data_IF_991475214548
#
_entry.id   IF_991475214548
#
_cell.length_a   1.000
_cell.length_b   1.000
_cell.length_c   1.000
_cell.angle_alpha   90.00
_cell.angle_beta   90.00
_cell.angle_gamma   90.00
#
_symmetry.space_group_name_H-M   'P 1'
#
loop_
_entity.id
_entity.type
_entity.pdbx_description
1 polymer ?
#
# COMPACT_ATOMS: atom_id res chain seq x y z
N UNK A 1 60.09 16.22 11.13
CA UNK A 1 59.63 15.21 12.25
C UNK A 1 58.28 15.21 12.67
N UNK A 2 57.10 14.34 12.99
CA UNK A 2 56.35 14.54 13.61
C UNK A 2 54.50 14.68 12.56
N UNK A 3 54.30 13.49 12.07
CA UNK A 3 52.86 12.37 12.42
C UNK A 3 52.11 12.83 11.68
N UNK A 4 51.36 11.97 10.83
CA UNK A 4 50.48 11.25 10.08
C UNK A 4 48.61 11.22 11.19
N UNK A 5 48.04 11.73 11.21
CA UNK A 5 46.61 11.18 11.30
C UNK A 5 45.64 11.08 10.55
N UNK A 6 45.05 10.31 9.73
CA UNK A 6 44.03 10.27 8.91
C UNK A 6 43.00 9.67 9.76
N UNK A 7 41.75 10.16 9.89
CA UNK A 7 40.98 9.70 10.52
C UNK A 7 39.50 9.65 9.25
N UNK A 8 39.69 8.30 8.78
CA UNK A 8 38.69 7.73 7.62
C UNK A 8 37.06 7.95 8.85
N UNK A 9 36.12 9.10 8.24
CA UNK A 9 34.60 9.09 9.15
C UNK A 9 33.73 8.64 8.12
N UNK A 10 33.64 7.37 8.28
CA UNK A 10 32.66 6.62 7.89
C UNK A 10 31.64 7.15 7.39
N UNK A 11 31.28 7.20 5.97
CA UNK A 11 29.47 7.80 5.50
C UNK A 11 28.25 7.05 6.17
N UNK A 12 28.12 6.66 6.94
CA UNK A 12 26.62 5.65 6.94
C UNK A 12 25.63 7.22 6.61
N UNK A 13 24.94 7.29 5.31
CA UNK A 13 24.42 7.65 4.70
C UNK A 13 22.49 7.23 5.00
N UNK A 14 22.21 7.67 6.76
CA UNK A 14 20.98 7.03 6.67
C UNK A 14 19.98 7.99 5.98
N UNK A 15 18.88 6.84 4.96
CA UNK A 15 18.31 7.82 4.08
C UNK A 15 16.66 8.57 4.64
N UNK A 16 16.93 9.72 5.28
CA UNK A 16 15.68 9.73 6.31
C UNK A 16 14.73 10.70 4.94
N UNK A 17 13.27 9.95 5.06
CA UNK A 17 12.28 10.35 4.40
C UNK A 17 11.68 11.85 4.70
N UNK A 18 12.12 12.51 4.19
CA UNK A 18 12.06 14.07 4.49
C UNK A 18 10.53 14.77 3.54
N UNK A 19 9.39 15.10 4.10
CA UNK A 19 8.05 15.89 3.94
C UNK A 19 8.53 17.41 4.24
N UNK A 20 8.25 17.66 2.61
CA UNK A 20 9.14 18.91 2.55
C UNK A 20 7.45 19.63 3.18
N UNK A 21 8.07 21.04 3.94
CA UNK A 21 6.35 22.06 4.22
C UNK A 21 6.80 23.28 4.22
N UNK A 22 6.74 24.22 3.84
CA UNK A 22 7.30 25.89 3.62
C UNK A 22 7.10 26.43 4.86
N UNK A 23 8.62 26.66 4.93
CA UNK A 23 8.84 27.70 6.29
C UNK A 23 10.37 26.66 7.21
N UNK A 24 10.59 25.60 6.56
CA UNK A 24 11.89 24.69 7.15
C UNK A 24 11.80 24.71 8.00
N UNK A 25 10.85 24.59 8.74
CA UNK A 25 10.04 23.68 10.27
C UNK A 25 9.86 22.33 10.12
N UNK A 26 10.56 21.57 10.60
CA UNK A 26 10.32 20.24 10.57
C UNK A 26 8.81 20.02 11.59
N UNK A 27 8.22 19.45 11.05
CA UNK A 27 7.00 19.25 11.83
C UNK A 27 6.83 17.56 12.15
N UNK A 28 7.10 17.54 13.60
CA UNK A 28 7.20 15.90 14.24
C UNK A 28 6.19 14.99 13.78
N UNK A 29 6.43 14.08 12.69
CA UNK A 29 4.91 13.20 12.99
C UNK A 29 4.54 12.54 13.47
N UNK A 30 2.98 12.29 13.75
CA UNK A 30 2.10 12.14 14.32
C UNK A 30 1.96 12.78 15.37
N UNK A 31 2.44 14.17 15.76
CA UNK A 31 1.97 15.14 16.77
C UNK A 31 0.99 15.58 17.05
N UNK A 32 0.82 16.55 17.16
CA UNK A 32 -0.82 16.75 17.65
C UNK A 32 -0.66 18.20 17.06
N UNK A 33 0.85 19.03 16.69
CA UNK A 33 0.79 19.75 15.52
C UNK A 33 0.63 19.75 14.23
N UNK A 34 0.90 18.44 14.08
CA UNK A 34 0.89 18.10 12.34
C UNK A 34 -0.54 17.99 12.06
N UNK A 35 -1.39 17.56 13.33
CA UNK A 35 -2.98 17.33 13.76
C UNK A 35 -3.48 18.49 13.32
N UNK A 36 -3.02 19.70 14.14
CA UNK A 36 -3.70 20.82 13.82
C UNK A 36 -3.18 21.92 12.61
N UNK A 37 -1.91 21.27 12.30
CA UNK A 37 -1.45 21.79 10.67
C UNK A 37 -2.29 21.74 9.71
N UNK A 38 -2.77 20.16 9.51
CA UNK A 38 -3.76 19.53 8.30
C UNK A 38 -5.13 20.33 8.50
N UNK A 39 -5.36 19.67 10.04
CA UNK A 39 -6.91 20.88 10.01
C UNK A 39 -6.99 21.90 10.09
N UNK A 40 -6.08 23.16 10.13
CA UNK A 40 -6.07 24.40 9.99
C UNK A 40 -5.83 24.90 8.50
N UNK A 41 -5.62 23.66 7.47
CA UNK A 41 -5.27 24.33 6.37
C UNK A 41 -6.54 24.43 5.61
N UNK A 42 -6.83 25.57 4.94
CA UNK A 42 -8.02 25.74 4.47
C UNK A 42 -8.50 25.21 2.83
N UNK A 43 -7.67 24.46 2.85
CA UNK A 43 -8.34 23.30 1.30
C UNK A 43 -7.42 21.91 1.56
N UNK A 44 -7.23 21.22 2.92
CA UNK A 44 -6.87 20.05 3.22
C UNK A 44 -8.20 18.64 2.31
N UNK A 45 -8.98 19.38 2.85
CA UNK A 45 -10.28 18.15 2.08
C UNK A 45 -10.44 17.22 2.56
N UNK A 46 -9.50 17.00 3.80
CA UNK A 46 -9.49 15.47 4.70
C UNK A 46 -9.45 16.13 6.35
N UNK A 47 -9.74 15.37 7.28
CA UNK A 47 -9.54 15.90 8.64
C UNK A 47 -8.27 14.94 8.86
N UNK A 48 -7.54 15.49 9.87
CA UNK A 48 -6.41 14.30 10.82
C UNK A 48 -7.08 14.13 12.05
N UNK A 49 -6.89 13.54 12.68
CA UNK A 49 -6.75 13.03 14.28
C UNK A 49 -5.79 12.29 14.89
N UNK A 50 -5.52 11.69 16.00
CA UNK A 50 -4.87 11.16 16.82
C UNK A 50 -4.34 9.57 16.05
N UNK A 51 -3.59 9.12 15.68
CA UNK A 51 -3.30 7.40 15.82
C UNK A 51 -3.66 6.36 16.57
N UNK A 52 -4.54 5.88 16.61
CA UNK A 52 -4.84 4.48 17.90
C UNK A 52 -3.78 3.51 17.33
N UNK A 53 -3.53 3.50 16.19
CA UNK A 53 -2.39 2.44 15.40
C UNK A 53 -1.07 2.58 15.36
N UNK A 54 -1.37 3.88 14.93
CA UNK A 54 0.69 4.33 14.87
C UNK A 54 1.01 4.99 15.94
N UNK A 55 1.69 4.41 16.50
CA UNK A 55 2.37 5.21 17.75
C UNK A 55 4.03 6.20 17.57
N UNK A 56 4.73 5.72 16.59
CA UNK A 56 5.82 5.67 15.82
C UNK A 56 5.97 5.66 14.57
N UNK A 57 6.78 6.75 13.48
CA UNK A 57 7.02 6.10 11.90
C UNK A 57 7.38 4.47 11.83
N UNK A 58 7.98 3.95 12.82
CA UNK A 58 8.18 2.70 12.48
C UNK A 58 7.21 1.50 12.86
N UNK A 59 6.11 1.57 13.43
CA UNK A 59 4.92 1.17 13.47
C UNK A 59 4.41 1.39 12.72
N UNK A 60 4.55 2.34 11.91
CA UNK A 60 3.83 2.78 9.82
C UNK A 60 4.68 1.75 9.10
N UNK A 61 5.72 2.19 9.42
CA UNK A 61 6.52 1.40 7.98
C UNK A 61 6.05 -0.28 8.12
N UNK A 62 6.44 -0.93 9.31
CA UNK A 62 5.94 -2.09 9.46
C UNK A 62 4.59 -2.74 8.56
N UNK A 63 3.65 -1.73 8.13
CA UNK A 63 2.46 -1.49 7.41
C UNK A 63 2.74 -0.79 6.29
N UNK A 64 3.37 -0.50 5.73
CA UNK A 64 3.60 -0.34 4.23
C UNK A 64 4.20 -1.32 3.79
N UNK A 65 3.83 -2.72 2.73
CA UNK A 65 4.23 -3.80 2.10
C UNK A 65 4.09 -3.51 0.76
N UNK A 66 3.87 -2.57 -0.12
CA UNK A 66 3.36 -2.68 -0.81
C UNK A 66 4.84 -2.00 -1.82
N UNK A 67 5.66 -2.65 -2.90
CA UNK A 67 7.10 -1.85 -3.65
C UNK A 67 6.44 -1.96 -5.35
N UNK A 68 7.25 -0.97 -5.89
CA UNK A 68 6.79 -0.89 -7.28
C UNK A 68 7.66 -1.96 -7.51
N UNK A 69 7.09 -2.79 -8.75
CA UNK A 69 8.17 -3.27 -9.79
C UNK A 69 8.87 -2.88 -10.64
N UNK A 70 9.64 -3.40 -11.53
CA UNK A 70 10.26 -2.52 -12.11
C UNK A 70 9.83 -2.78 -13.31
N UNK A 71 9.72 -1.33 -13.85
CA UNK A 71 8.91 -0.66 -15.08
C UNK A 71 8.95 -1.90 -16.66
N UNK A 72 9.86 -2.44 -16.51
CA UNK A 72 10.33 -3.01 -18.11
C UNK A 72 9.99 -4.15 -17.68
N UNK A 73 10.24 -5.17 -16.01
CA UNK A 73 9.75 -6.94 -16.12
C UNK A 73 8.03 -6.15 -15.89
N UNK A 74 7.59 -5.56 -15.41
CA UNK A 74 6.12 -4.95 -14.96
C UNK A 74 5.85 -4.99 -16.60
N UNK A 75 5.86 -4.21 -17.53
CA UNK A 75 5.52 -4.35 -19.13
C UNK A 75 5.86 -5.76 -19.85
N UNK A 76 6.91 -6.58 -19.18
CA UNK A 76 6.94 -7.85 -20.13
C UNK A 76 6.28 -8.99 -19.70
N UNK A 77 5.90 -9.36 -17.99
CA UNK A 77 5.47 -9.92 -17.94
C UNK A 77 3.63 -10.03 -18.05
N UNK A 78 2.92 -8.63 -17.98
CA UNK A 78 1.37 -8.90 -18.60
C UNK A 78 1.18 -7.63 -19.15
N UNK A 79 -0.31 -8.30 -19.96
CA UNK A 79 -0.69 -6.90 -20.80
C UNK A 79 -0.93 -5.78 -19.92
N UNK A 80 -1.19 -4.63 -20.30
CA UNK A 80 -1.34 -3.27 -20.09
C UNK A 80 -2.73 -3.48 -20.89
N UNK A 81 -3.88 -3.40 -19.87
CA UNK A 81 -5.33 -2.96 -20.81
C UNK A 81 -6.07 -1.29 -20.26
N UNK A 82 -6.56 -0.89 -20.92
CA UNK A 82 -6.95 0.31 -21.61
C UNK A 82 -8.40 0.35 -21.60
N UNK A 83 -8.83 -0.04 -22.21
CA UNK A 83 -10.09 -0.56 -22.39
C UNK A 83 -11.06 0.49 -23.92
N UNK A 84 -9.96 0.74 -24.18
CA UNK A 84 -10.11 1.78 -25.63
C UNK A 84 -11.52 1.54 -26.33
N UNK A 85 -11.29 0.43 -26.77
CA UNK A 85 -12.86 -0.28 -27.82
C UNK A 85 -13.87 -0.05 -26.61
N UNK A 86 -14.04 0.06 -25.61
CA UNK A 86 -15.13 -0.32 -24.66
C UNK A 86 -16.31 1.06 -24.78
N UNK A 87 -17.01 1.25 -25.90
CA UNK A 87 -17.82 2.34 -25.46
C UNK A 87 -18.84 2.74 -24.82
N UNK A 88 -18.60 2.37 -23.35
CA UNK A 88 -19.32 3.05 -22.09
C UNK A 88 -19.43 4.60 -21.53
N UNK A 89 -20.24 4.35 -21.05
CA UNK A 89 -20.63 5.94 -20.24
C UNK A 89 -20.19 5.61 -18.99
N UNK A 90 -19.17 6.26 -18.67
CA UNK A 90 -18.86 5.89 -16.91
C UNK A 90 -19.93 6.84 -15.87
N UNK A 91 -20.38 6.42 -15.01
CA UNK A 91 -20.81 7.00 -14.00
C UNK A 91 -20.28 8.10 -13.16
N UNK A 92 -20.78 9.19 -13.12
CA UNK A 92 -19.88 10.06 -12.11
C UNK A 92 -19.62 10.01 -10.55
N UNK A 93 -20.49 8.68 -9.99
CA UNK A 93 -20.46 7.75 -9.07
C UNK A 93 -20.46 6.30 -9.08
N UNK A 94 -19.78 5.47 -8.34
CA UNK A 94 -19.35 3.80 -8.62
C UNK A 94 -19.26 3.30 -7.38
N UNK A 95 -19.70 2.50 -6.80
CA UNK A 95 -19.25 1.58 -5.48
C UNK A 95 -20.03 0.29 -5.96
N UNK A 96 -18.71 -0.82 -6.00
CA UNK A 96 -18.47 -1.66 -5.95
C UNK A 96 -19.97 -2.56 -5.11
N UNK A 97 -19.67 -2.49 -3.86
CA UNK A 97 -20.60 -2.79 -3.05
C UNK A 97 -22.24 -2.36 -3.16
N UNK A 98 -22.94 -1.41 -4.00
CA UNK A 98 -23.96 -1.58 -4.08
C UNK A 98 -24.32 -2.24 -5.55
N UNK A 99 -23.10 -2.19 -6.68
CA UNK A 99 -23.80 -3.13 -7.57
C UNK A 99 -23.23 -4.39 -7.54
N UNK A 100 -22.92 -4.49 -6.70
CA UNK A 100 -22.58 -6.18 -6.56
C UNK A 100 -23.20 -6.34 -4.97
N UNK A 101 -24.50 -6.01 -4.46
CA UNK A 101 -24.56 -6.45 -2.54
C UNK A 101 -24.55 -8.36 -2.49
N UNK A 102 -24.70 -8.96 -3.69
CA UNK A 102 -24.43 -10.41 -3.30
C UNK A 102 -22.76 -11.44 -3.14
N UNK A 103 -22.13 -10.02 -3.24
CA UNK A 103 -20.68 -9.93 -3.12
C UNK A 103 -20.27 -9.62 -1.59
N UNK A 104 -20.21 -10.79 -0.38
CA UNK A 104 -19.97 -10.04 0.84
C UNK A 104 -18.20 -9.36 1.11
N UNK A 105 -17.59 -10.30 0.03
CA UNK A 105 -16.05 -10.00 0.27
C UNK A 105 -16.08 -8.46 0.10
N UNK A 106 -16.64 -7.93 -1.13
CA UNK A 106 -16.36 -6.16 -1.17
C UNK A 106 -16.28 -5.40 0.12
N UNK A 107 -17.11 -5.86 1.02
CA UNK A 107 -17.53 -4.77 1.91
C UNK A 107 -16.54 -5.30 3.14
N UNK A 108 -15.65 -6.39 3.46
CA UNK A 108 -14.90 -7.21 3.94
C UNK A 108 -13.49 -6.21 4.37
N UNK A 109 -13.09 -5.63 5.26
CA UNK A 109 -12.06 -5.05 5.88
C UNK A 109 -11.41 -6.29 6.39
N UNK A 110 -10.01 -6.25 5.84
CA UNK A 110 -9.65 -7.78 6.36
C UNK A 110 -8.42 -6.48 7.33
N UNK A 111 -7.37 -7.03 8.42
CA UNK A 111 -6.55 -6.55 9.16
C UNK A 111 -4.99 -6.91 8.70
N UNK A 112 -4.41 -7.15 8.10
CA UNK A 112 -2.26 -7.68 7.79
C UNK A 112 -1.98 -7.74 9.46
N UNK A 113 -2.33 -7.51 10.26
CA UNK A 113 -1.72 -7.16 11.65
C UNK A 113 -0.22 -6.42 11.64
N UNK A 114 0.95 -6.86 12.32
CA UNK A 114 1.79 -6.46 12.19
C UNK A 114 3.09 -6.70 11.28
N UNK A 115 2.03 -6.50 9.78
CA UNK A 115 3.04 -7.39 9.08
C UNK A 115 3.03 -6.49 7.58
N UNK A 116 4.00 -6.65 6.97
CA UNK A 116 4.15 -5.80 5.79
C UNK A 116 3.90 -6.22 4.27
N UNK A 117 1.96 -7.42 4.82
CA UNK A 117 1.69 -7.87 3.54
C UNK A 117 0.24 -7.79 2.81
N UNK A 118 0.38 -6.18 3.40
CA UNK A 118 -0.95 -5.31 1.94
C UNK A 118 -0.80 -5.62 0.58
N UNK A 119 0.33 -5.75 0.10
CA UNK A 119 1.09 -6.64 -1.05
C UNK A 119 -0.01 -7.59 -1.08
N UNK A 120 -0.53 -8.49 -0.43
CA UNK A 120 -1.03 -9.96 -0.60
C UNK A 120 -2.25 -9.85 0.07
N UNK A 121 -2.55 -9.22 1.26
CA UNK A 121 -3.35 -8.64 1.69
C UNK A 121 -4.48 -7.75 0.54
N UNK A 122 -4.09 -6.93 0.07
CA UNK A 122 -4.97 -6.61 -0.85
C UNK A 122 -5.52 -7.28 -2.42
N UNK A 123 -4.58 -7.86 -2.57
CA UNK A 123 -4.36 -8.77 -3.85
C UNK A 123 -5.48 -10.06 -3.53
N UNK A 124 -5.32 -10.96 -2.86
CA UNK A 124 -6.53 -12.27 -1.87
C UNK A 124 -7.84 -11.15 -1.73
N UNK A 125 -7.76 -9.93 -1.34
CA UNK A 125 -8.92 -9.44 -1.30
C UNK A 125 -10.25 -9.32 -2.51
N UNK A 126 -9.03 -8.32 -3.60
CA UNK A 126 -10.02 -8.29 -5.04
C UNK A 126 -9.91 -9.53 -5.52
N UNK A 127 -9.23 -10.87 -5.89
CA UNK A 127 -9.55 -12.35 -6.03
C UNK A 127 -10.40 -12.20 -5.73
N UNK A 128 -11.28 -12.23 -4.14
CA UNK A 128 -12.03 -12.74 -3.49
C UNK A 128 -13.42 -12.48 -4.04
N UNK A 129 -13.48 -11.05 -4.00
CA UNK A 129 -14.09 -10.16 -5.22
C UNK A 129 -14.66 -10.51 -6.48
N UNK A 130 -13.73 -10.80 -7.57
CA UNK A 130 -13.34 -10.77 -8.87
C UNK A 130 -14.05 -12.46 -8.98
N UNK A 131 -14.11 -13.31 -8.30
CA UNK A 131 -14.52 -15.06 -8.35
C UNK A 131 -15.89 -14.91 -7.51
N UNK A 132 -16.73 -13.96 -6.89
CA UNK A 132 -17.98 -14.04 -6.80
C UNK A 132 -18.64 -12.92 -7.89
N UNK A 133 -17.57 -11.40 -8.31
CA UNK A 133 -18.09 -11.13 -9.57
C UNK A 133 -18.60 -12.06 -10.48
N UNK A 134 -17.40 -12.64 -10.90
CA UNK A 134 -17.25 -12.88 -12.60
C UNK A 134 -18.12 -13.98 -12.60
N UNK A 135 -18.35 -14.83 -11.05
CA UNK A 135 -19.23 -16.29 -11.02
C UNK A 135 -21.21 -15.64 -11.13
N UNK A 136 -21.14 -14.43 -10.89
CA UNK A 136 -22.71 -13.87 -10.86
C UNK A 136 -23.10 -14.61 -9.57
N UNK A 137 -22.42 -14.40 -8.92
CA UNK A 137 -22.38 -14.65 -6.82
C UNK A 137 -22.66 -16.06 -6.54
N UNK A 138 -22.39 -17.27 -7.53
CA UNK A 138 -22.35 -18.52 -7.76
C UNK A 138 -21.24 -19.14 -6.65
N UNK A 139 -19.65 -18.77 -6.41
CA UNK A 139 -18.96 -18.80 -6.00
C UNK A 139 -18.68 -17.53 -4.82
N UNK A 140 -18.63 -17.37 -3.16
CA UNK A 140 -17.71 -16.94 -2.53
C UNK A 140 -16.62 -17.60 -1.80
N UNK A 141 -15.96 -16.71 -1.86
CA UNK A 141 -14.29 -17.32 -1.41
C UNK A 141 -13.98 -16.27 -0.12
N UNK A 142 -13.22 -16.60 1.04
CA UNK A 142 -11.96 -15.87 1.05
C UNK A 142 -10.80 -16.51 0.58
N UNK A 143 -9.82 -16.08 -0.19
CA UNK A 143 -8.80 -16.61 -0.21
C UNK A 143 -7.52 -16.19 0.83
N UNK A 144 -6.77 -16.95 1.11
CA UNK A 144 -5.97 -17.46 2.07
C UNK A 144 -4.88 -16.40 1.74
N UNK A 145 -4.33 -15.56 2.69
CA UNK A 145 -3.45 -13.97 2.60
C UNK A 145 -2.71 -14.68 2.93
N UNK A 146 -2.32 -15.50 3.63
CA UNK A 146 -0.99 -16.21 4.39
C UNK A 146 -0.48 -16.96 3.64
N UNK A 147 -1.28 -17.97 2.83
CA UNK A 147 -0.61 -18.59 1.58
C UNK A 147 0.21 -17.85 0.40
N UNK A 148 -0.35 -17.11 0.40
CA UNK A 148 0.50 -15.86 -1.08
C UNK A 148 1.20 -15.44 0.03
N UNK A 149 1.16 -15.10 0.89
CA UNK A 149 2.23 -14.37 1.70
C UNK A 149 3.65 -15.42 2.09
N UNK A 150 3.37 -16.99 2.22
CA UNK A 150 4.55 -17.54 2.48
C UNK A 150 4.78 -18.73 1.51
N UNK A 151 4.23 -18.39 0.72
CA UNK A 151 4.24 -19.55 -1.14
C UNK A 151 4.81 -19.00 -2.21
N UNK A 152 4.29 -17.68 -2.17
CA UNK A 152 5.09 -17.03 -3.02
C UNK A 152 5.90 -16.54 -2.96
N UNK A 153 7.88 -17.29 -3.71
CA UNK A 153 8.97 -17.06 -3.57
C UNK A 153 8.78 -15.47 -4.86
N UNK A 154 8.49 -15.54 -5.23
CA UNK A 154 8.59 -14.49 -6.83
C UNK A 154 7.95 -13.25 -5.98
N UNK A 155 7.56 -13.44 -5.37
CA UNK A 155 6.39 -11.69 -4.90
C UNK A 155 6.69 -11.06 -3.77
N UNK A 156 8.06 -11.45 -3.13
CA UNK A 156 8.74 -10.67 -2.61
C UNK A 156 9.19 -11.51 -1.33
N UNK A 157 9.28 -10.62 0.24
CA UNK A 157 9.59 -10.90 1.14
C UNK A 157 8.58 -11.02 1.95
N UNK A 158 7.55 -11.86 1.89
CA UNK A 158 6.54 -12.07 3.22
C UNK A 158 6.22 -10.82 3.49
N UNK A 159 6.55 -11.03 5.27
CA UNK A 159 5.95 -9.78 5.61
C UNK A 159 7.00 -8.42 5.35
N UNK A 160 8.09 -8.77 5.02
CA UNK A 160 8.49 -7.46 4.70
C UNK A 160 8.63 -6.43 3.50
N UNK A 161 7.53 -6.85 2.95
CA UNK A 161 6.70 -6.32 1.62
C UNK A 161 6.80 -7.26 0.53
N UNK A 162 6.33 -6.79 -0.84
CA UNK A 162 6.32 -7.66 -1.92
C UNK A 162 5.80 -6.77 -2.80
N UNK A 163 5.51 -7.17 -4.36
CA UNK A 163 4.95 -6.72 -5.07
C UNK A 163 3.38 -7.37 -5.59
N UNK A 164 2.64 -6.14 -5.46
CA UNK A 164 1.09 -6.41 -6.18
C UNK A 164 1.43 -7.38 -7.27
N UNK A 165 1.91 -6.60 -8.91
CA UNK A 165 2.20 -7.47 -10.04
C UNK A 165 2.50 -8.86 -9.58
N UNK A 166 3.04 -9.40 -9.48
CA UNK A 166 3.64 -11.07 -9.25
C UNK A 166 2.71 -11.84 -8.16
N UNK A 167 2.35 -11.40 -7.30
CA UNK A 167 0.92 -11.75 -6.69
C UNK A 167 -0.41 -11.91 -7.54
N UNK A 168 -0.66 -11.31 -8.41
CA UNK A 168 -1.90 -11.59 -9.65
C UNK A 168 -1.12 -13.01 -10.80
N UNK A 169 0.01 -12.96 -10.50
CA UNK A 169 0.85 -14.07 -11.82
C UNK A 169 0.85 -14.92 -11.13
N UNK A 170 1.07 -15.28 -9.79
CA UNK A 170 1.13 -16.33 -9.07
C UNK A 170 -0.49 -17.33 -9.02
#
# INVERSE_FOLDING_TARGET
MLNIAFCIVSLFTLLEAHVTTRNNERIEPLSDEMISFINKHPNAGWKADKSDRFHSVDDARILLGGRREDPNLRQKRRPTVDHHDLKVEIPSHFDSRKKWPRCKSISQIRDQSRCASSWAVSAVGAMSDRICIQSGGKQSVELSAIDLISCCENCGSGCDGGFPGPAWDY
#
